data_IF_870182642996
#
_entry.id   IF_870182642996
#
_cell.length_a   1.000
_cell.length_b   1.000
_cell.length_c   1.000
_cell.angle_alpha   90.00
_cell.angle_beta   90.00
_cell.angle_gamma   90.00
#
_symmetry.space_group_name_H-M   'P 1'
#
loop_
_entity.id
_entity.type
_entity.pdbx_description
1 polymer ?
#
# COMPACT_ATOMS: atom_id res chain seq x y z
N UNK A 1 1.36 1.30 18.59
CA UNK A 1 1.58 -0.06 18.18
C UNK A 1 2.82 -0.70 18.88
N UNK A 2 2.30 -2.01 19.33
CA UNK A 2 3.00 -2.94 20.01
C UNK A 2 3.77 -3.52 19.30
N UNK A 3 4.57 -4.70 19.78
CA UNK A 3 5.95 -5.45 18.94
C UNK A 3 5.19 -6.60 17.33
N UNK A 4 4.05 -6.90 18.00
CA UNK A 4 3.30 -7.62 17.17
C UNK A 4 2.66 -6.92 16.01
N UNK A 5 2.10 -6.00 16.09
CA UNK A 5 1.19 -4.87 15.03
C UNK A 5 2.73 -4.19 14.48
N UNK A 6 3.49 -4.06 14.65
CA UNK A 6 4.97 -3.52 14.42
C UNK A 6 5.26 -4.82 13.47
N UNK A 7 5.58 -6.08 13.59
CA UNK A 7 5.90 -7.35 12.69
C UNK A 7 4.87 -7.42 11.83
N UNK A 8 3.59 -7.40 11.99
CA UNK A 8 2.11 -7.60 11.35
C UNK A 8 2.60 -6.47 10.13
N UNK A 9 2.56 -5.21 10.27
CA UNK A 9 2.72 -4.42 9.36
C UNK A 9 4.35 -4.11 8.85
N UNK A 10 5.23 -4.36 9.15
CA UNK A 10 6.20 -4.68 8.23
C UNK A 10 6.17 -5.73 7.35
N UNK A 11 5.85 -7.01 7.72
CA UNK A 11 5.63 -8.09 7.13
C UNK A 11 4.82 -7.99 6.21
N UNK A 12 3.47 -7.43 6.19
CA UNK A 12 2.85 -6.82 5.11
C UNK A 12 3.20 -5.97 4.02
N UNK A 13 3.94 -4.90 4.16
CA UNK A 13 4.57 -4.02 3.80
C UNK A 13 5.91 -4.98 2.43
N UNK A 14 6.34 -5.59 3.47
CA UNK A 14 7.72 -6.71 2.87
C UNK A 14 6.89 -7.58 1.50
N UNK A 15 5.12 -8.03 1.62
CA UNK A 15 4.84 -8.74 0.72
C UNK A 15 4.53 -7.85 -0.78
N UNK A 16 4.01 -6.67 -0.55
CA UNK A 16 3.99 -5.75 -1.47
C UNK A 16 5.66 -5.88 -2.58
N UNK A 17 6.58 -5.47 -1.86
CA UNK A 17 7.90 -5.54 -2.74
C UNK A 17 7.87 -6.68 -3.07
N UNK A 18 8.19 -7.90 -2.57
CA UNK A 18 8.55 -9.17 -3.28
C UNK A 18 7.13 -9.21 -4.03
N UNK A 19 6.13 -9.11 -4.19
CA UNK A 19 4.88 -9.05 -4.99
C UNK A 19 5.12 -8.05 -6.43
N UNK A 20 6.38 -7.05 -6.32
CA UNK A 20 6.98 -6.22 -7.69
C UNK A 20 6.30 -4.90 -7.65
N UNK A 21 5.58 -4.95 -6.09
CA UNK A 21 5.43 -3.36 -6.11
C UNK A 21 6.48 -2.17 -5.99
N UNK A 22 6.17 -1.05 -6.33
CA UNK A 22 7.27 -0.03 -5.64
C UNK A 22 6.93 0.97 -4.75
N UNK A 23 7.76 0.97 -3.85
CA UNK A 23 7.46 1.93 -2.35
C UNK A 23 8.28 3.08 -2.89
N UNK A 24 7.79 4.37 -2.41
CA UNK A 24 8.20 5.63 -2.47
C UNK A 24 7.65 5.99 -1.10
N UNK A 25 8.65 6.35 -0.52
CA UNK A 25 8.22 8.17 0.71
C UNK A 25 7.94 9.21 0.16
N UNK A 26 6.96 9.66 0.92
CA UNK A 26 6.21 11.03 -0.05
C UNK A 26 6.20 11.76 1.63
N UNK A 27 6.20 13.01 0.95
CA UNK A 27 6.96 14.35 2.15
C UNK A 27 8.36 14.48 2.56
N UNK A 28 8.56 14.91 3.68
CA UNK A 28 10.19 14.86 4.69
C UNK A 28 10.56 13.56 4.69
N UNK A 29 11.72 13.26 3.51
CA UNK A 29 12.97 12.20 3.24
C UNK A 29 13.12 11.61 4.71
N UNK A 30 13.07 12.40 6.11
CA UNK A 30 13.27 12.31 7.03
C UNK A 30 12.58 12.18 7.98
N UNK A 31 11.11 12.32 7.77
CA UNK A 31 9.74 11.80 8.19
C UNK A 31 8.53 11.78 7.24
N UNK A 32 8.99 10.56 6.78
CA UNK A 32 7.86 9.92 5.90
C UNK A 32 6.32 10.75 5.70
N UNK A 33 5.76 11.55 5.49
CA UNK A 33 4.01 11.40 5.77
C UNK A 33 3.44 10.29 5.44
N UNK A 34 4.02 10.00 4.50
CA UNK A 34 3.25 8.45 3.47
C UNK A 34 4.02 7.95 3.23
N UNK A 35 3.96 6.39 3.07
CA UNK A 35 4.76 5.30 1.97
C UNK A 35 3.37 4.96 0.92
N UNK A 36 4.08 5.33 -0.15
CA UNK A 36 3.00 5.36 -1.84
C UNK A 36 3.85 3.81 -2.48
N UNK A 37 3.10 3.03 -2.51
CA UNK A 37 3.43 1.81 -3.14
C UNK A 37 2.39 2.15 -4.83
N UNK A 38 2.94 1.52 -5.75
CA UNK A 38 2.47 1.20 -7.09
C UNK A 38 2.80 0.24 -7.95
N UNK A 39 1.78 -0.70 -8.44
CA UNK A 39 2.04 -1.44 -9.53
C UNK A 39 0.96 -1.39 -10.70
N UNK A 40 1.86 -1.50 -11.63
CA UNK A 40 1.09 -0.97 -13.02
C UNK A 40 1.37 -2.44 -13.85
N UNK A 41 0.11 -2.64 -14.69
CA UNK A 41 0.22 -4.00 -15.71
C UNK A 41 -0.59 -3.58 -16.45
N UNK A 42 -0.42 -3.25 -18.28
CA UNK A 42 -1.42 -3.81 -19.35
C UNK A 42 -2.35 -2.42 -18.71
N UNK A 43 -2.15 -0.95 -18.56
CA UNK A 43 -3.38 -0.28 -18.35
C UNK A 43 -4.31 -0.20 -17.72
N UNK A 44 -4.09 -1.29 -15.96
CA UNK A 44 -3.93 -1.37 -14.53
C UNK A 44 -2.86 -0.21 -13.82
N UNK A 45 -3.79 0.28 -12.97
CA UNK A 45 -2.41 0.84 -12.14
C UNK A 45 -3.66 0.92 -10.66
N UNK A 46 -2.58 -0.22 -10.23
CA UNK A 46 -3.09 -0.53 -8.58
C UNK A 46 -2.07 0.59 -7.60
N UNK A 47 -2.53 1.47 -6.41
CA UNK A 47 -1.64 2.19 -5.72
C UNK A 47 -1.91 1.64 -4.29
N UNK A 48 -1.45 1.87 -3.52
CA UNK A 48 -1.48 1.78 -1.82
C UNK A 48 -0.76 2.54 -1.15
N UNK A 49 -1.05 3.61 -0.49
CA UNK A 49 -1.16 4.66 0.77
C UNK A 49 -1.40 4.52 2.25
N UNK A 50 0.35 4.10 2.33
CA UNK A 50 0.10 3.92 4.15
C UNK A 50 0.28 5.41 4.65
N UNK A 51 -0.36 5.85 5.27
CA UNK A 51 -0.44 6.84 6.06
C UNK A 51 0.00 6.50 8.09
N UNK A 52 0.63 7.17 8.17
CA UNK A 52 0.78 7.60 9.86
C UNK A 52 1.46 5.86 10.16
N UNK A 53 1.21 5.65 11.28
CA UNK A 53 1.09 4.03 11.29
C UNK A 53 0.98 2.76 11.32
N UNK A 54 -0.39 2.87 10.45
CA UNK A 54 -1.04 1.40 10.49
C UNK A 54 -2.32 1.36 9.80
N UNK A 55 -2.42 2.94 8.87
CA UNK A 55 -4.09 3.43 8.34
C UNK A 55 -3.48 2.97 6.74
N UNK A 56 -4.06 2.65 5.52
CA UNK A 56 -3.87 2.52 4.09
C UNK A 56 -5.28 2.61 3.35
N UNK A 57 -4.92 3.39 2.25
CA UNK A 57 -6.00 3.35 1.45
C UNK A 57 -5.20 2.64 -0.06
N UNK A 58 -6.27 2.00 -0.86
CA UNK A 58 -5.64 0.95 -1.63
C UNK A 58 -6.78 2.19 -3.12
N UNK A 59 -6.74 1.98 -3.67
CA UNK A 59 -7.19 2.39 -5.26
C UNK A 59 -6.59 1.40 -6.75
N UNK A 60 -7.38 0.50 -7.43
CA UNK A 60 -7.43 0.12 -8.58
C UNK A 60 -8.02 0.72 -9.83
N UNK A 61 -7.07 1.58 -10.96
CA UNK A 61 -7.33 2.37 -11.96
C UNK A 61 -7.31 1.67 -13.03
N UNK A 62 -7.98 1.56 -14.46
CA UNK A 62 -8.18 1.00 -15.20
C UNK A 62 -8.32 1.73 -16.58
N UNK A 63 -7.75 1.78 -16.98
CA UNK A 63 -7.75 3.11 -18.28
C UNK A 63 -8.21 4.18 -17.66
N UNK A 64 -7.01 4.77 -16.48
CA UNK A 64 -7.14 6.08 -15.31
C UNK A 64 -8.59 5.87 -14.81
N UNK A 65 -9.83 5.28 -14.73
CA UNK A 65 -10.64 5.27 -14.47
C UNK A 65 -10.60 4.40 -12.47
N UNK A 66 -10.79 4.90 -11.46
CA UNK A 66 -10.91 3.80 -10.16
C UNK A 66 -11.99 3.12 -10.19
N UNK A 67 -11.60 1.56 -10.72
CA UNK A 67 -13.13 0.80 -10.45
C UNK A 67 -13.22 0.21 -8.84
N UNK A 68 -12.27 -0.17 -8.07
CA UNK A 68 -11.72 -0.57 -6.69
C UNK A 68 -11.46 0.41 -5.64
N UNK A 69 -11.68 0.27 -4.48
CA UNK A 69 -10.86 1.10 -3.46
C UNK A 69 -11.52 0.12 -2.16
N UNK A 70 -10.24 0.31 -1.16
CA UNK A 70 -10.46 -0.40 -0.09
C UNK A 70 -9.58 1.03 1.05
N UNK A 71 -10.16 0.66 2.23
CA UNK A 71 -8.98 1.14 3.06
C UNK A 71 -9.04 0.66 4.08
N UNK A 72 -8.40 0.77 5.35
CA UNK A 72 -8.45 0.82 6.70
C UNK A 72 -6.97 -0.13 7.47
N UNK A 73 -6.71 -0.71 8.12
CA UNK A 73 -5.57 -1.22 8.65
C UNK A 73 -4.27 -2.44 7.53
N UNK A 74 -3.41 -1.40 7.34
CA UNK A 74 -2.47 -1.27 5.95
C UNK A 74 -2.16 -2.74 6.08
N UNK A 75 -2.11 -4.02 6.94
CA UNK A 75 -2.23 -5.43 6.81
C UNK A 75 -3.28 -5.96 5.88
N UNK A 76 -4.56 -5.40 6.00
CA UNK A 76 -5.60 -6.26 5.72
C UNK A 76 -5.89 -5.31 4.27
N UNK A 77 -5.60 -3.88 4.04
CA UNK A 77 -6.00 -3.39 2.63
C UNK A 77 -4.37 -4.34 1.88
N UNK A 78 -3.36 -4.54 2.53
CA UNK A 78 -2.37 -4.82 1.42
C UNK A 78 -2.77 -6.79 1.02
N UNK A 79 -3.47 -7.14 1.93
CA UNK A 79 -3.98 -8.74 1.55
C UNK A 79 -5.24 -8.88 0.97
N UNK A 80 -6.11 -7.87 0.67
CA UNK A 80 -7.27 -7.51 -0.03
C UNK A 80 -6.66 -7.37 -1.48
N UNK A 81 -5.50 -5.84 -1.59
CA UNK A 81 -4.88 -5.82 -2.56
C UNK A 81 -4.28 -6.70 -3.71
N UNK A 82 -3.78 -7.72 -2.91
CA UNK A 82 -2.81 -9.11 -3.39
C UNK A 82 -3.63 -9.96 -3.87
N UNK A 83 -5.33 -9.71 -3.62
CA UNK A 83 -6.09 -10.77 -4.13
C UNK A 83 -6.66 -10.07 -5.40
N UNK A 84 -6.51 -9.16 -5.74
CA UNK A 84 -6.88 -8.42 -7.19
C UNK A 84 -6.25 -9.00 -8.60
#
# INVERSE_FOLDING_TARGET
MTGQEHARHTAALSRLVLSGWRGTPVGDPTEPAALVYVHERGGVSDAVVVQGCDEAVATREVLGRTVRAVDGPAAEVVHEVLSW
#
